data_IF_659105527252
#
_entry.id   IF_659105527252
#
_cell.length_a   1.000
_cell.length_b   1.000
_cell.length_c   1.000
_cell.angle_alpha   90.00
_cell.angle_beta   90.00
_cell.angle_gamma   90.00
#
_symmetry.space_group_name_H-M   'P 1'
#
loop_
_entity.id
_entity.type
_entity.pdbx_description
1 polymer ?
#
# COMPACT_ATOMS: atom_id res chain seq x y z
N UNK A 1 46.67 -0.80 -7.40
CA UNK A 1 45.85 -1.55 -6.51
C UNK A 1 44.96 -0.63 -5.43
N UNK A 2 45.39 0.21 -5.18
CA UNK A 2 44.89 1.45 -3.81
C UNK A 2 43.53 1.90 -4.56
N UNK A 3 43.84 2.18 -5.41
CA UNK A 3 42.32 3.28 -6.28
C UNK A 3 41.12 2.34 -7.05
N UNK A 4 41.37 0.71 -7.17
CA UNK A 4 40.39 0.11 -7.07
C UNK A 4 39.49 0.21 -5.84
N UNK A 5 40.05 -0.04 -4.84
CA UNK A 5 39.37 -0.07 -3.92
C UNK A 5 38.21 1.42 -4.07
N UNK A 6 39.00 2.15 -3.34
CA UNK A 6 38.31 3.77 -3.27
C UNK A 6 36.91 3.69 -4.25
N UNK A 7 37.44 3.45 -5.49
CA UNK A 7 36.02 3.12 -6.66
C UNK A 7 34.88 2.28 -5.80
N UNK A 8 35.57 1.03 -5.59
CA UNK A 8 34.08 0.52 -5.05
C UNK A 8 33.39 1.20 -4.00
N UNK A 9 33.61 1.20 -2.84
CA UNK A 9 33.50 2.39 -2.09
C UNK A 9 33.21 3.07 -1.83
N UNK A 10 33.18 3.93 -2.87
CA UNK A 10 31.88 4.93 -3.49
C UNK A 10 31.13 4.93 -3.98
N UNK A 11 31.35 3.58 -4.91
CA UNK A 11 29.81 3.02 -5.66
C UNK A 11 29.18 2.41 -4.28
N UNK A 12 29.92 1.90 -3.80
CA UNK A 12 28.77 0.94 -2.77
C UNK A 12 28.07 2.11 -1.45
N UNK A 13 28.76 3.12 -1.81
CA UNK A 13 28.29 4.29 -0.34
C UNK A 13 27.09 4.88 -1.67
N UNK A 14 27.40 5.25 -2.73
CA UNK A 14 26.03 5.95 -3.79
C UNK A 14 24.83 5.19 -3.79
N UNK A 15 25.30 3.60 -3.23
CA UNK A 15 24.64 2.84 -3.43
C UNK A 15 23.59 2.52 -2.06
N UNK A 16 24.12 2.58 -1.14
CA UNK A 16 23.22 2.50 0.28
C UNK A 16 22.70 3.88 0.51
N UNK A 17 23.09 5.44 -0.23
CA UNK A 17 22.20 6.41 0.43
C UNK A 17 21.07 6.58 -0.88
N UNK A 18 21.40 5.77 -2.16
CA UNK A 18 20.32 5.62 -2.92
C UNK A 18 19.41 5.05 -2.76
N UNK A 19 19.45 3.58 -2.09
CA UNK A 19 18.33 2.69 -1.25
C UNK A 19 17.93 3.45 -0.04
N UNK A 20 18.53 4.28 0.72
CA UNK A 20 18.39 5.06 1.99
C UNK A 20 16.67 6.05 1.27
N UNK A 21 17.79 6.82 0.68
CA UNK A 21 16.28 8.29 0.18
C UNK A 21 15.01 7.11 -0.34
N UNK A 22 15.34 6.36 -1.34
CA UNK A 22 14.03 5.46 -1.30
C UNK A 22 13.18 4.45 -0.22
N UNK A 23 13.87 4.17 0.97
CA UNK A 23 13.37 4.22 2.39
C UNK A 23 12.25 5.15 2.89
N UNK A 24 13.23 6.29 2.91
CA UNK A 24 12.84 6.95 3.23
C UNK A 24 11.30 7.81 2.88
N UNK A 25 11.22 7.84 1.37
CA UNK A 25 10.34 8.49 0.65
C UNK A 25 9.05 7.43 0.88
N UNK A 26 9.54 5.89 0.53
CA UNK A 26 8.32 5.20 1.06
C UNK A 26 7.68 5.29 2.91
N UNK A 27 8.92 5.45 3.75
CA UNK A 27 8.03 6.12 4.73
C UNK A 27 7.12 6.65 5.32
N UNK A 28 7.91 8.22 4.62
CA UNK A 28 6.97 9.26 4.22
C UNK A 28 5.41 9.37 3.85
N UNK A 29 5.45 8.08 2.66
CA UNK A 29 4.05 7.82 2.38
C UNK A 29 3.52 6.91 3.22
N UNK A 30 3.97 6.18 3.83
CA UNK A 30 3.31 5.37 4.81
C UNK A 30 2.77 6.15 6.13
N UNK A 31 3.19 7.21 6.91
CA UNK A 31 2.57 8.31 7.69
C UNK A 31 2.11 8.50 7.03
N UNK A 32 1.75 9.39 5.78
CA UNK A 32 0.54 9.88 5.12
C UNK A 32 -0.52 9.30 4.82
N UNK A 33 -0.65 7.94 4.86
CA UNK A 33 -1.87 6.99 4.63
C UNK A 33 -2.20 6.73 6.04
N UNK A 34 -1.37 6.52 7.40
CA UNK A 34 -1.98 6.31 8.37
C UNK A 34 -2.75 7.01 8.87
N UNK A 35 -2.52 8.48 8.48
CA UNK A 35 -3.22 10.14 8.47
C UNK A 35 -4.73 10.10 8.29
N UNK A 36 -4.66 9.39 6.96
CA UNK A 36 -6.09 8.74 6.10
C UNK A 36 -6.96 7.86 6.69
N UNK A 37 -6.24 6.86 7.14
CA UNK A 37 -7.18 5.36 7.71
C UNK A 37 -7.93 5.49 9.02
N UNK A 38 -9.22 5.30 9.32
CA UNK A 38 -9.78 5.12 10.80
C UNK A 38 -8.96 4.16 11.37
N UNK A 39 -8.91 4.41 12.56
CA UNK A 39 -8.02 3.35 13.46
C UNK A 39 -6.26 2.61 13.24
N UNK A 40 -6.23 3.65 12.31
CA UNK A 40 -4.53 2.71 11.85
C UNK A 40 -3.83 3.01 13.21
N UNK A 41 -3.53 2.61 13.96
CA UNK A 41 -2.22 2.97 15.13
C UNK A 41 -1.67 1.64 14.50
N UNK A 42 -1.84 0.62 14.23
CA UNK A 42 -0.64 -0.35 13.98
C UNK A 42 0.59 -0.04 13.20
N UNK A 43 1.61 -0.37 13.51
CA UNK A 43 2.63 -0.05 13.28
C UNK A 43 2.97 -0.71 12.26
N UNK A 44 2.62 -1.90 11.74
CA UNK A 44 3.12 -2.81 10.77
C UNK A 44 2.34 -2.28 9.47
N UNK A 45 3.74 -2.46 9.00
CA UNK A 45 2.99 -1.68 6.94
C UNK A 45 2.28 -2.91 6.52
N UNK A 46 2.26 -4.02 6.08
CA UNK A 46 1.52 -5.05 5.88
C UNK A 46 -0.05 -4.81 6.31
N UNK A 47 -0.48 -4.76 7.53
CA UNK A 47 -1.61 -4.62 8.59
C UNK A 47 -2.21 -3.26 7.96
N UNK A 48 -1.80 -2.04 7.62
CA UNK A 48 -1.31 -0.84 7.18
C UNK A 48 -2.14 -0.67 5.81
N UNK A 49 -1.55 -1.90 5.19
CA UNK A 49 -2.22 -1.58 3.72
C UNK A 49 -3.14 -2.50 3.50
N UNK A 50 -3.59 -3.59 4.46
CA UNK A 50 -4.79 -3.88 4.53
C UNK A 50 -6.06 -3.25 5.15
N UNK A 51 -5.71 -2.86 6.43
CA UNK A 51 -6.71 -1.69 6.57
C UNK A 51 -7.35 -0.85 5.50
N UNK A 52 -5.89 -0.15 4.75
CA UNK A 52 -6.16 0.76 3.85
C UNK A 52 -7.38 0.01 2.42
N UNK A 53 -7.32 -0.83 2.36
CA UNK A 53 -7.53 -1.79 1.10
C UNK A 53 -9.06 -1.77 1.37
N UNK A 54 -9.40 -2.50 2.83
CA UNK A 54 -10.78 -2.37 3.66
C UNK A 54 -11.65 -0.97 3.54
N UNK A 55 -10.95 -0.02 4.17
CA UNK A 55 -11.21 1.18 4.03
C UNK A 55 -11.68 1.81 2.74
N UNK A 56 -11.25 1.34 1.62
CA UNK A 56 -11.61 2.28 -0.02
C UNK A 56 -12.36 1.06 -0.01
N UNK A 57 -12.93 0.11 0.04
CA UNK A 57 -13.82 -1.41 -0.01
C UNK A 57 -15.76 -0.44 0.40
N UNK A 58 -15.19 -0.02 1.79
CA UNK A 58 -16.39 0.89 2.43
C UNK A 58 -16.29 2.29 2.10
N UNK A 59 -15.53 2.60 1.63
CA UNK A 59 -15.87 3.74 1.02
C UNK A 59 -17.00 3.98 -0.60
N UNK A 60 -16.49 2.83 -1.32
CA UNK A 60 -16.88 2.93 -2.42
C UNK A 60 -18.34 2.13 -2.31
N UNK A 61 -18.48 1.17 -1.14
CA UNK A 61 -19.72 0.51 -0.50
C UNK A 61 -20.80 2.02 -0.33
N UNK A 62 -20.50 2.61 0.94
CA UNK A 62 -20.98 4.19 1.28
C UNK A 62 -21.15 5.33 -0.09
N UNK A 63 -20.63 4.95 -1.10
CA UNK A 63 -20.92 6.17 -1.95
C UNK A 63 -22.00 5.17 -3.31
N UNK A 64 -21.82 3.72 -3.47
CA UNK A 64 -23.12 3.57 -4.24
C UNK A 64 -24.06 3.48 -3.32
N UNK A 65 -24.27 3.01 -1.90
CA UNK A 65 -25.45 3.49 -1.67
C UNK A 65 -25.89 5.08 -1.57
N UNK A 66 -25.40 5.77 -1.72
CA UNK A 66 -26.08 6.95 -1.17
C UNK A 66 -25.89 7.06 -2.96
N UNK A 67 -25.66 6.90 -3.88
CA UNK A 67 -26.13 6.97 -5.33
C UNK A 67 -27.52 6.34 -5.51
N UNK A 68 -27.32 5.27 -5.14
CA UNK A 68 -29.00 4.35 -5.11
C UNK A 68 -30.12 5.15 -4.45
N UNK A 69 -29.99 5.20 -3.33
CA UNK A 69 -30.60 6.35 -2.66
C UNK A 69 -30.75 7.64 -2.96
N UNK A 70 -30.62 8.57 -3.69
CA UNK A 70 -30.20 9.47 -4.16
C UNK A 70 -30.98 9.26 -6.32
N UNK A 71 -31.32 8.44 -6.63
CA UNK A 71 -31.92 7.77 -7.58
C UNK A 71 -30.63 8.27 -8.92
N UNK A 72 -29.34 8.33 -8.34
CA UNK A 72 -28.40 8.56 -9.61
C UNK A 72 -27.73 6.73 -9.47
N UNK A 73 -28.66 6.55 -10.29
CA UNK A 73 -28.41 4.61 -10.83
C UNK A 73 -27.08 4.87 -12.02
N UNK A 74 -26.14 4.76 -10.85
CA UNK A 74 -24.55 4.31 -10.97
C UNK A 74 -24.23 2.68 -11.12
N UNK A 75 -25.55 1.87 -12.21
CA UNK A 75 -24.54 0.45 -11.91
C UNK A 75 -23.53 0.68 -12.84
N UNK A 76 -22.27 0.69 -12.50
CA UNK A 76 -21.17 0.24 -12.93
C UNK A 76 -19.91 0.23 -11.87
N UNK A 77 -20.04 -0.38 -10.85
CA UNK A 77 -18.80 -1.44 -10.37
C UNK A 77 -19.36 -2.19 -9.36
N UNK A 78 -19.67 -3.18 -10.55
CA UNK A 78 -20.25 -5.11 -9.99
C UNK A 78 -18.70 -4.89 -9.47
N UNK A 79 -17.60 -4.55 -8.50
CA UNK A 79 -16.51 -4.90 -7.79
C UNK A 79 -16.78 -6.53 -7.56
N UNK A 80 -15.92 -7.71 -8.67
CA UNK A 80 -16.13 -8.90 -7.82
C UNK A 80 -15.79 -9.61 -6.71
N UNK A 81 -16.46 -10.00 -5.80
CA UNK A 81 -16.08 -10.74 -4.32
C UNK A 81 -14.39 -11.11 -4.49
N UNK A 82 -13.64 -11.41 -3.70
CA UNK A 82 -12.41 -11.92 -3.72
C UNK A 82 -12.18 -13.42 -3.76
N UNK A 83 -11.66 -13.22 -4.63
CA UNK A 83 -11.13 -14.94 -4.86
C UNK A 83 -10.41 -15.38 -3.21
N UNK A 84 -11.40 -16.91 -3.28
CA UNK A 84 -11.08 -17.71 -2.61
C UNK A 84 -9.87 -18.01 -2.00
N UNK A 85 -8.78 -17.26 -1.42
CA UNK A 85 -7.65 -18.20 -1.26
C UNK A 85 -8.03 -19.41 -0.37
N UNK A 86 -8.16 -20.51 -0.98
CA UNK A 86 -8.49 -21.76 -0.22
C UNK A 86 -6.60 -22.19 0.15
N UNK A 87 -6.70 -22.15 1.31
CA UNK A 87 -5.77 -22.77 2.05
C UNK A 87 -6.06 -24.56 1.93
N UNK A 88 -5.09 -25.02 0.87
CA UNK A 88 -5.13 -26.94 1.30
C UNK A 88 -5.13 -27.16 -0.44
N UNK A 89 -4.05 -27.53 -0.51
CA UNK A 89 -4.03 -29.38 -0.95
C UNK A 89 -3.72 -29.60 -2.41
N UNK A 90 -2.68 -30.58 -3.06
CA UNK A 90 -2.51 -31.36 -4.11
C UNK A 90 -2.03 -30.56 -5.46
N UNK A 91 -0.69 -30.42 -5.50
CA UNK A 91 0.05 -31.27 -6.31
C UNK A 91 1.61 -31.17 -5.86
#
# INVERSE_FOLDING_TARGET
>A
RNSLKRNIDAQFHNLSEKASRRRSKINEKMKSLQKLIPNSNKTDKASMLDEAIEYLKQLQLQVQTLAVMNGLGLNSMRLPPEMCFSTGTLL
#
